data_IF_609976263636
#
_entry.id   IF_609976263636
#
_cell.length_a   1.000
_cell.length_b   1.000
_cell.length_c   1.000
_cell.angle_alpha   90.00
_cell.angle_beta   90.00
_cell.angle_gamma   90.00
#
_symmetry.space_group_name_H-M   'P 1'
#
loop_
_entity.id
_entity.type
_entity.pdbx_description
1 polymer ?
#
# COMPACT_ATOMS: atom_id res chain seq x y z
N UNK A 1 -46.32 37.30 30.65
CA UNK A 1 -45.55 35.77 30.39
C UNK A 1 -45.80 35.35 29.23
N UNK A 2 -46.60 35.51 27.90
CA UNK A 2 -46.71 34.78 26.57
C UNK A 2 -45.05 35.22 25.93
N UNK A 3 -45.29 36.39 26.01
CA UNK A 3 -44.02 37.29 25.02
C UNK A 3 -42.53 36.29 25.31
N UNK A 4 -42.05 35.73 26.39
CA UNK A 4 -41.27 35.30 26.72
C UNK A 4 -41.35 33.79 26.78
N UNK A 5 -42.04 33.00 26.60
CA UNK A 5 -41.94 31.70 25.95
C UNK A 5 -42.23 31.13 24.61
N UNK A 6 -42.67 32.51 24.27
CA UNK A 6 -42.36 32.77 22.72
C UNK A 6 -40.91 32.74 22.08
N UNK A 7 -40.48 33.30 23.00
CA UNK A 7 -38.87 34.39 22.47
C UNK A 7 -38.11 32.73 22.82
N UNK A 8 -38.31 32.41 23.54
CA UNK A 8 -37.27 31.13 24.24
C UNK A 8 -37.86 30.08 23.42
N UNK A 9 -38.96 29.71 23.27
CA UNK A 9 -38.76 28.56 21.32
C UNK A 9 -38.29 28.72 20.40
N UNK A 10 -38.39 30.44 19.79
CA UNK A 10 -37.49 30.82 18.67
C UNK A 10 -36.17 30.44 18.91
N UNK A 11 -35.35 30.74 20.04
CA UNK A 11 -34.21 30.83 20.20
C UNK A 11 -33.60 29.56 20.39
N UNK A 12 -34.54 28.28 21.09
CA UNK A 12 -34.02 27.36 20.63
C UNK A 12 -34.02 26.65 19.42
N UNK A 13 -35.34 26.77 19.09
CA UNK A 13 -35.29 26.61 17.57
C UNK A 13 -33.88 27.10 16.64
N UNK A 14 -33.70 28.45 16.69
CA UNK A 14 -32.43 28.99 16.17
C UNK A 14 -31.35 28.41 16.48
N UNK A 15 -30.72 28.05 17.64
CA UNK A 15 -29.58 26.91 18.36
C UNK A 15 -29.71 25.46 17.38
N UNK A 16 -30.78 25.14 17.61
CA UNK A 16 -30.96 23.83 17.01
C UNK A 16 -30.21 24.22 15.39
N UNK A 17 -30.69 24.96 14.69
CA UNK A 17 -30.45 25.29 13.37
C UNK A 17 -28.77 25.35 12.95
N UNK A 18 -28.52 26.07 13.76
CA UNK A 18 -26.98 26.33 13.92
C UNK A 18 -26.17 25.23 14.25
N UNK A 19 -26.22 24.26 15.21
CA UNK A 19 -25.76 23.04 15.42
C UNK A 19 -26.33 22.53 13.97
N UNK A 20 -27.44 21.99 13.36
CA UNK A 20 -27.18 21.24 11.79
C UNK A 20 -26.63 21.59 10.86
N UNK A 21 -26.46 22.81 11.08
CA UNK A 21 -25.45 23.76 9.57
C UNK A 21 -24.28 23.82 10.26
N UNK A 22 -23.56 23.64 11.38
CA UNK A 22 -21.81 23.75 11.66
C UNK A 22 -21.78 21.78 11.03
N UNK A 23 -22.89 20.91 11.58
CA UNK A 23 -22.76 19.77 11.54
C UNK A 23 -22.49 19.55 9.78
N UNK A 24 -23.34 19.99 8.96
CA UNK A 24 -23.33 20.08 7.59
C UNK A 24 -21.96 20.78 7.43
N UNK A 25 -21.37 21.73 7.44
CA UNK A 25 -20.20 22.31 7.18
C UNK A 25 -18.84 21.50 7.60
N UNK A 26 -19.13 20.60 8.88
CA UNK A 26 -17.55 19.63 8.85
C UNK A 26 -17.76 18.67 8.22
N UNK A 27 -19.26 18.08 7.82
CA UNK A 27 -18.95 16.98 6.78
C UNK A 27 -18.69 17.24 5.33
N UNK A 28 -19.16 18.68 4.83
CA UNK A 28 -18.48 19.15 4.06
C UNK A 28 -17.25 19.24 3.47
N UNK A 29 -16.14 19.72 4.42
CA UNK A 29 -14.53 19.95 4.78
C UNK A 29 -14.29 18.22 4.85
N UNK A 30 -14.75 17.20 5.81
CA UNK A 30 -14.38 15.88 4.94
C UNK A 30 -13.87 15.49 4.10
N UNK A 31 -15.60 16.10 3.47
CA UNK A 31 -15.80 15.25 2.15
C UNK A 31 -14.84 15.60 1.16
N UNK A 32 -14.49 17.06 1.28
CA UNK A 32 -13.61 17.43 0.25
C UNK A 32 -11.92 17.13 0.42
N UNK A 33 -11.39 17.28 1.82
CA UNK A 33 -10.43 16.67 2.43
C UNK A 33 -10.20 15.01 2.04
N UNK A 34 -11.10 13.80 1.97
CA UNK A 34 -11.53 12.52 1.35
C UNK A 34 -10.89 12.70 -0.38
N UNK A 35 -12.40 13.76 -1.04
CA UNK A 35 -11.71 13.86 -2.73
C UNK A 35 -10.59 14.35 -2.95
N UNK A 36 -10.26 15.11 -2.19
CA UNK A 36 -8.44 15.72 -2.70
C UNK A 36 -7.52 14.46 -2.61
N UNK A 37 -7.19 13.67 -1.01
CA UNK A 37 -6.47 12.85 -0.65
C UNK A 37 -6.98 11.42 -1.80
N UNK A 38 -7.90 11.12 -2.39
CA UNK A 38 -8.43 10.61 -2.92
C UNK A 38 -7.71 10.76 -5.02
N UNK A 39 -8.26 11.78 -4.99
CA UNK A 39 -7.83 12.54 -6.15
C UNK A 39 -5.97 12.57 -6.56
N UNK A 40 -5.36 13.31 -5.16
CA UNK A 40 -3.86 13.57 -5.59
C UNK A 40 -3.13 11.55 -5.12
N UNK A 41 -4.23 10.92 -4.22
CA UNK A 41 -3.63 9.21 -4.78
C UNK A 41 -3.61 9.11 -6.33
N UNK A 42 -4.93 9.20 -6.87
CA UNK A 42 -5.81 8.61 -8.29
C UNK A 42 -4.52 9.82 -9.25
N UNK A 43 -3.98 10.90 -8.86
CA UNK A 43 -2.64 11.46 -9.99
C UNK A 43 -1.70 11.28 -9.50
N UNK A 44 -1.26 10.77 -8.24
CA UNK A 44 -0.02 10.04 -8.13
C UNK A 44 0.07 8.48 -8.61
N UNK A 45 -0.91 8.08 -9.03
CA UNK A 45 -0.95 6.78 -9.54
C UNK A 45 -1.12 6.74 -11.20
N UNK A 46 -1.33 8.08 -11.36
CA UNK A 46 -1.37 8.41 -13.02
C UNK A 46 0.57 8.21 -13.61
N UNK A 47 1.28 7.27 -12.91
CA UNK A 47 2.75 7.32 -13.44
C UNK A 47 3.16 6.39 -14.33
N UNK A 48 3.96 7.37 -14.89
CA UNK A 48 5.12 6.55 -16.37
C UNK A 48 6.00 5.86 -15.41
N UNK A 49 5.34 4.80 -15.04
CA UNK A 49 6.29 3.67 -14.24
C UNK A 49 7.08 2.47 -15.17
N UNK A 50 7.94 1.55 -14.99
CA UNK A 50 8.22 1.02 -16.28
C UNK A 50 7.40 -0.38 -15.89
N UNK A 51 6.41 -0.50 -15.22
CA UNK A 51 5.49 -1.80 -15.17
C UNK A 51 4.31 -0.94 -15.01
N UNK A 52 3.18 -2.05 -15.84
CA UNK A 52 1.63 -2.34 -15.34
C UNK A 52 1.26 -2.34 -13.61
N UNK A 53 0.37 -1.57 -13.58
CA UNK A 53 -0.21 -1.43 -12.08
C UNK A 53 -0.76 -3.37 -12.24
N UNK A 54 -1.03 -4.07 -10.84
CA UNK A 54 -1.45 -5.11 -10.94
C UNK A 54 -0.28 -5.93 -9.64
N UNK A 55 -1.20 -7.38 -9.26
CA UNK A 55 -0.39 -8.17 -8.61
C UNK A 55 -0.18 -8.81 -9.31
N UNK A 56 1.52 -9.48 -9.59
CA UNK A 56 1.95 -10.42 -9.93
C UNK A 56 2.60 -11.47 -9.48
N UNK A 57 2.55 -12.61 -9.75
CA UNK A 57 3.18 -13.65 -9.07
C UNK A 57 4.42 -14.15 -9.88
N UNK A 58 5.28 -15.12 -9.01
CA UNK A 58 6.76 -15.17 -9.83
C UNK A 58 7.53 -16.34 -8.58
N UNK A 59 8.23 -17.57 -9.44
CA UNK A 59 8.78 -18.24 -8.35
C UNK A 59 10.40 -18.40 -8.69
N UNK A 60 11.12 -18.87 -7.90
CA UNK A 60 12.72 -19.27 -8.41
C UNK A 60 13.13 -20.46 -7.02
N UNK A 61 13.96 -20.77 -7.52
CA UNK A 61 15.03 -21.78 -6.76
C UNK A 61 15.79 -21.08 -5.83
N UNK A 62 15.66 -21.05 -4.14
CA UNK A 62 16.10 -20.97 -3.34
C UNK A 62 17.20 -22.28 -2.76
N UNK A 63 17.73 -22.16 -1.39
CA UNK A 63 18.71 -22.78 -0.73
C UNK A 63 17.65 -24.26 -0.88
N UNK A 64 16.56 -24.36 -0.04
CA UNK A 64 15.33 -25.31 0.35
C UNK A 64 14.79 -25.98 -0.55
N UNK A 65 14.32 -25.36 -1.88
CA UNK A 65 13.61 -25.93 -2.67
C UNK A 65 13.34 -24.27 -3.52
N UNK A 66 11.53 -24.55 -4.21
CA UNK A 66 10.68 -23.26 -5.04
C UNK A 66 10.51 -22.79 -3.63
N UNK A 67 10.95 -21.01 -4.15
CA UNK A 67 9.90 -19.77 -3.51
C UNK A 67 9.12 -18.93 -4.28
N UNK A 68 8.00 -19.09 -3.63
CA UNK A 68 7.07 -17.94 -4.29
C UNK A 68 6.57 -16.46 -3.57
N UNK A 69 6.98 -15.80 -4.53
CA UNK A 69 6.35 -14.49 -4.22
C UNK A 69 5.52 -13.69 -5.28
N UNK A 70 4.80 -12.67 -4.31
CA UNK A 70 3.96 -12.27 -4.76
C UNK A 70 3.89 -10.26 -5.19
N UNK A 71 4.42 -9.65 -5.77
CA UNK A 71 4.64 -8.56 -6.36
C UNK A 71 3.37 -7.54 -6.38
N UNK A 72 3.05 -6.99 -5.66
CA UNK A 72 2.18 -5.73 -6.27
C UNK A 72 2.64 -4.05 -6.77
N UNK A 73 2.39 -4.27 -7.85
CA UNK A 73 3.05 -2.76 -8.40
C UNK A 73 1.88 -1.65 -8.65
N UNK A 74 2.10 -0.59 -8.11
CA UNK A 74 1.27 0.28 -7.92
C UNK A 74 2.00 2.20 -8.70
N UNK A 75 1.59 2.50 -9.58
CA UNK A 75 2.15 3.57 -9.87
C UNK A 75 3.21 3.56 -11.05
N UNK A 76 2.94 2.06 -11.43
CA UNK A 76 4.32 1.08 -12.53
C UNK A 76 5.32 1.26 -11.45
N UNK A 77 5.66 1.72 -10.36
CA UNK A 77 6.44 1.24 -9.09
C UNK A 77 6.19 0.04 -8.45
N UNK A 78 7.27 -0.29 -7.57
CA UNK A 78 7.14 -1.64 -6.56
C UNK A 78 6.40 -1.15 -5.27
N UNK A 79 5.44 -1.77 -5.09
CA UNK A 79 4.26 -1.17 -3.89
C UNK A 79 4.76 -1.98 -2.92
N UNK A 80 4.75 -3.26 -2.84
CA UNK A 80 4.66 -4.47 -1.86
C UNK A 80 5.45 -5.89 -2.71
N UNK A 81 6.18 -6.46 -1.68
CA UNK A 81 6.60 -7.70 -2.00
C UNK A 81 6.40 -8.78 -0.91
N UNK A 82 5.64 -9.93 -1.26
CA UNK A 82 5.06 -10.66 -0.37
C UNK A 82 5.78 -11.93 -0.75
N UNK A 83 6.57 -13.29 0.62
CA UNK A 83 6.59 -14.37 -0.11
C UNK A 83 5.19 -15.17 0.68
N UNK A 84 4.97 -15.84 -0.52
CA UNK A 84 3.49 -16.36 -0.98
C UNK A 84 3.98 -18.38 0.03
N UNK A 85 5.60 -18.94 -0.74
CA UNK A 85 6.10 -20.05 -0.13
C UNK A 85 6.94 -20.12 -0.10
N UNK A 86 7.74 -20.63 1.11
CA UNK A 86 9.41 -21.45 0.93
C UNK A 86 9.33 -22.46 1.80
N UNK A 87 8.60 -23.23 1.79
CA UNK A 87 8.25 -24.64 2.63
C UNK A 87 9.42 -25.26 3.21
N UNK A 88 10.59 -25.23 2.42
CA UNK A 88 11.69 -26.36 3.11
C UNK A 88 12.96 -24.86 3.15
N UNK A 89 12.79 -23.86 3.47
CA UNK A 89 13.61 -22.91 3.21
C UNK A 89 13.86 -22.87 5.33
N UNK A 90 15.27 -22.93 5.94
CA UNK A 90 16.06 -22.85 7.05
C UNK A 90 15.75 -21.29 7.45
N UNK A 91 14.44 -21.13 8.10
CA UNK A 91 14.04 -20.15 8.72
C UNK A 91 15.29 -19.07 9.56
N UNK A 92 16.25 -19.62 9.83
CA UNK A 92 17.59 -18.91 10.44
C UNK A 92 18.23 -17.73 8.92
N UNK A 93 18.63 -18.65 8.09
CA UNK A 93 19.05 -18.20 6.69
C UNK A 93 18.35 -17.58 6.06
N UNK A 94 17.19 -18.00 5.86
CA UNK A 94 16.04 -17.33 5.30
C UNK A 94 15.64 -15.91 5.12
N UNK A 95 15.72 -15.71 7.05
CA UNK A 95 15.00 -14.18 7.18
C UNK A 95 16.19 -13.49 7.15
N UNK A 96 17.38 -13.85 6.89
CA UNK A 96 18.63 -12.64 6.42
C UNK A 96 18.43 -12.72 4.75
N UNK A 97 17.96 -13.35 4.40
CA UNK A 97 17.88 -13.33 2.60
C UNK A 97 16.31 -12.25 2.49
N UNK A 98 15.22 -12.81 3.30
CA UNK A 98 14.33 -11.48 3.28
C UNK A 98 14.37 -10.38 3.32
N UNK A 99 15.39 -9.57 4.14
CA UNK A 99 15.93 -8.39 4.32
C UNK A 99 16.15 -8.14 2.91
N UNK A 100 16.50 -8.21 1.68
CA UNK A 100 16.82 -7.89 0.65
C UNK A 100 15.83 -7.40 -0.20
N UNK A 101 14.64 -8.03 0.22
CA UNK A 101 12.83 -7.33 -0.28
C UNK A 101 12.87 -5.78 -0.21
N UNK A 102 13.36 -5.12 1.45
CA UNK A 102 13.27 -3.42 1.59
C UNK A 102 14.23 -3.49 1.02
N UNK A 103 15.14 -3.81 0.09
CA UNK A 103 16.09 -3.04 -0.63
C UNK A 103 15.44 -2.91 -1.84
N UNK A 104 14.61 -3.93 -2.26
CA UNK A 104 13.90 -4.02 -3.73
C UNK A 104 13.22 -2.95 -3.88
N UNK A 105 12.32 -2.84 -2.79
CA UNK A 105 11.19 -1.89 -2.71
C UNK A 105 11.67 -0.43 -2.63
N UNK A 106 12.77 -0.33 -1.77
CA UNK A 106 13.36 0.96 -1.59
C UNK A 106 14.25 1.77 -3.11
N UNK A 107 14.88 0.59 -3.80
CA UNK A 107 15.77 0.78 -4.98
C UNK A 107 14.87 0.08 -6.92
N UNK A 108 13.45 0.46 -6.33
CA UNK A 108 12.72 -0.16 -7.00
C UNK A 108 13.58 -0.68 -8.13
N UNK A 109 14.10 -1.97 -7.90
CA UNK A 109 14.91 -2.63 -8.86
C UNK A 109 14.98 -4.45 -8.15
N UNK A 110 14.97 -5.39 -8.99
CA UNK A 110 14.86 -6.68 -8.49
C UNK A 110 16.49 -7.36 -8.57
N UNK A 111 17.32 -6.42 -8.92
CA UNK A 111 18.70 -6.49 -9.12
C UNK A 111 19.66 -5.54 -7.87
N UNK A 112 19.73 -6.68 -6.87
CA UNK A 112 20.36 -6.47 -5.84
C UNK A 112 21.51 -7.38 -5.28
N UNK A 113 22.05 -7.19 -4.13
CA UNK A 113 23.08 -7.65 -3.92
C UNK A 113 22.56 -9.01 -2.75
N UNK A 114 22.84 -10.34 -2.64
CA UNK A 114 22.66 -11.55 -2.17
C UNK A 114 22.81 -10.80 -0.65
N UNK A 115 22.46 -11.61 0.59
CA UNK A 115 22.63 -10.91 2.03
C UNK A 115 23.43 -12.65 2.30
N UNK A 116 24.66 -12.16 2.88
CA UNK A 116 25.46 -12.60 3.61
C UNK A 116 25.07 -13.93 4.39
N UNK A 117 26.00 -15.05 3.87
CA UNK A 117 25.12 -16.23 4.53
C UNK A 117 23.99 -17.07 4.14
N UNK A 118 23.19 -16.41 3.25
CA UNK A 118 22.19 -16.67 2.46
C UNK A 118 21.94 -16.91 0.89
N UNK A 119 22.90 -17.14 0.66
CA UNK A 119 22.80 -16.49 -1.49
C UNK A 119 22.15 -17.04 -2.19
N UNK A 120 22.30 -18.22 -1.76
CA UNK A 120 21.42 -19.23 -2.80
C UNK A 120 19.61 -18.70 -2.33
N UNK A 121 18.92 -18.98 -0.89
CA UNK A 121 17.89 -18.00 -0.67
C UNK A 121 17.62 -16.76 -1.07
N UNK A 122 18.82 -15.43 -0.99
CA UNK A 122 18.54 -14.55 -2.29
C UNK A 122 18.31 -14.67 -3.39
N UNK A 123 19.31 -15.52 -3.94
CA UNK A 123 19.14 -15.58 -5.53
C UNK A 123 17.31 -16.44 -6.02
N UNK A 124 17.07 -17.00 -5.04
CA UNK A 124 15.34 -17.82 -5.17
C UNK A 124 14.70 -16.24 -4.99
N UNK A 125 14.41 -15.47 -4.33
CA UNK A 125 13.84 -14.55 -4.05
C UNK A 125 14.33 -13.22 -5.21
N UNK A 126 15.62 -13.08 -5.84
CA UNK A 126 15.39 -12.19 -6.50
C UNK A 126 14.73 -12.96 -8.10
N UNK A 127 15.11 -14.02 -8.10
CA UNK A 127 14.90 -14.58 -9.57
C UNK A 127 13.23 -14.89 -9.61
N UNK A 128 12.56 -14.95 -8.10
CA UNK A 128 10.97 -15.00 -8.49
C UNK A 128 10.54 -13.53 -8.50
N UNK A 129 11.20 -12.58 -7.90
CA UNK A 129 10.82 -11.18 -8.10
C UNK A 129 10.88 -10.90 -9.11
N UNK A 130 12.19 -11.06 -10.21
CA UNK A 130 12.03 -10.90 -11.69
C UNK A 130 11.04 -11.21 -12.53
N UNK A 131 10.88 -12.25 -12.16
CA UNK A 131 10.03 -13.25 -12.87
C UNK A 131 8.14 -12.45 -12.51
N UNK A 132 8.41 -12.09 -11.48
CA UNK A 132 6.90 -11.60 -11.07
C UNK A 132 6.71 -9.89 -12.15
N UNK A 133 8.21 -9.48 -11.82
CA UNK A 133 7.98 -8.02 -12.70
C UNK A 133 8.14 -8.18 -14.27
N UNK A 134 8.86 -9.07 -15.06
CA UNK A 134 8.54 -9.78 -16.11
C UNK A 134 7.05 -9.96 -17.04
N UNK A 135 6.10 -10.73 -16.06
CA UNK A 135 4.79 -10.62 -15.83
C UNK A 135 3.83 -8.98 -16.37
N UNK A 136 4.56 -8.41 -16.06
CA UNK A 136 4.27 -6.69 -15.09
C UNK A 136 4.92 -5.81 -16.25
N UNK A 137 5.48 -6.63 -17.40
CA UNK A 137 6.46 -5.55 -18.39
C UNK A 137 5.26 -5.02 -19.85
#
# INVERSE_FOLDING_TARGET
MKQLKQYKHFLMRLLNLVLIVGVCFAYHNIATIRAEKEAKIAAENSGSGSWKDGTYEGSGQGFGGQIVVSVTIKNGSIDDIQIKEAKNEDSAYFDNAKKIIDTMKQKQTADVDVASGATYSSKGIIVAVQNALKEAS
#
